data_IF_876104600664
#
_entry.id   IF_876104600664
#
_cell.length_a   1.000
_cell.length_b   1.000
_cell.length_c   1.000
_cell.angle_alpha   90.00
_cell.angle_beta   90.00
_cell.angle_gamma   90.00
#
_symmetry.space_group_name_H-M   'P 1'
#
loop_
_entity.id
_entity.type
_entity.pdbx_description
1 polymer ?
#
# COMPACT_ATOMS: atom_id res chain seq x y z
N UNK A 1 26.73 0.74 71.41
CA UNK A 1 26.80 1.98 72.79
C UNK A 1 25.59 2.40 72.18
N UNK A 2 24.92 2.44 73.52
CA UNK A 2 24.27 3.53 74.57
C UNK A 2 23.48 4.62 73.87
N UNK A 3 22.30 4.13 73.72
CA UNK A 3 21.33 4.01 75.26
C UNK A 3 20.49 5.96 75.45
N UNK A 4 18.78 5.93 75.18
CA UNK A 4 17.91 5.94 76.02
C UNK A 4 17.50 7.32 75.68
N UNK A 5 16.63 7.87 76.27
CA UNK A 5 15.46 7.94 77.01
C UNK A 5 14.33 8.94 76.68
N UNK A 6 12.94 8.40 76.32
CA UNK A 6 12.09 8.22 77.58
C UNK A 6 11.46 9.94 77.90
N UNK A 7 10.11 10.91 78.35
CA UNK A 7 9.29 10.45 79.14
C UNK A 7 8.61 11.56 78.45
N UNK A 8 6.66 11.00 78.42
CA UNK A 8 5.80 11.03 79.38
C UNK A 8 5.27 12.78 79.66
N UNK A 9 3.48 12.23 79.74
CA UNK A 9 2.94 13.16 80.44
C UNK A 9 2.40 14.15 80.06
N UNK A 10 1.63 14.75 80.41
CA UNK A 10 -0.19 14.76 80.77
C UNK A 10 -0.89 15.52 80.88
N UNK A 11 -2.69 15.08 80.18
CA UNK A 11 -3.58 15.43 80.71
C UNK A 11 -4.02 16.81 81.88
N UNK A 12 -5.25 17.55 81.06
CA UNK A 12 -6.15 17.70 81.74
C UNK A 12 -7.05 19.04 81.37
N UNK A 13 -8.40 18.47 80.95
CA UNK A 13 -9.59 19.62 81.61
C UNK A 13 -9.23 20.71 81.76
N UNK A 14 -10.22 21.28 81.26
CA UNK A 14 -11.97 22.21 81.83
C UNK A 14 -12.54 22.53 80.94
N UNK A 15 -14.22 22.51 81.40
CA UNK A 15 -15.56 22.72 80.72
C UNK A 15 -15.39 24.32 80.68
N UNK A 16 -16.44 25.11 79.88
CA UNK A 16 -17.50 25.46 80.08
C UNK A 16 -18.19 26.61 78.84
N UNK A 17 -19.17 26.24 78.33
CA UNK A 17 -20.63 26.58 78.25
C UNK A 17 -20.25 28.06 77.90
N UNK A 18 -20.85 29.06 77.07
CA UNK A 18 -22.12 29.37 76.91
C UNK A 18 -22.63 29.39 75.07
N UNK A 19 -24.27 29.44 75.09
CA UNK A 19 -25.09 29.34 74.26
C UNK A 19 -24.84 30.80 73.53
N UNK A 20 -25.12 31.19 72.11
CA UNK A 20 -25.56 32.30 71.47
C UNK A 20 -25.80 31.41 69.49
N UNK A 21 -27.11 31.71 69.59
CA UNK A 21 -27.92 31.55 68.38
C UNK A 21 -26.78 32.28 67.28
N UNK A 22 -26.43 31.83 66.32
CA UNK A 22 -26.75 32.76 65.34
C UNK A 22 -26.89 32.29 63.81
N UNK A 23 -28.01 32.55 63.21
CA UNK A 23 -28.13 31.76 61.82
C UNK A 23 -27.13 32.11 60.84
N UNK A 24 -26.57 30.98 60.23
CA UNK A 24 -25.77 30.89 59.19
C UNK A 24 -26.71 30.43 58.26
N UNK A 25 -26.70 30.63 56.91
CA UNK A 25 -27.16 30.10 56.47
C UNK A 25 -26.48 28.97 56.20
N UNK A 26 -26.99 27.83 55.19
CA UNK A 26 -26.28 26.84 54.46
C UNK A 26 -25.89 27.22 53.10
N UNK A 27 -25.24 27.17 52.33
CA UNK A 27 -24.76 27.53 51.08
C UNK A 27 -24.49 26.13 50.98
N UNK A 28 -25.45 25.35 50.48
CA UNK A 28 -25.00 24.21 49.45
C UNK A 28 -24.22 24.66 48.67
N UNK A 29 -23.06 24.27 48.34
CA UNK A 29 -21.83 24.10 47.35
C UNK A 29 -22.40 23.17 46.42
N UNK A 30 -23.24 22.90 45.47
CA UNK A 30 -22.96 21.87 44.76
C UNK A 30 -22.55 21.90 43.66
N UNK A 31 -20.90 21.50 43.76
CA UNK A 31 -20.22 21.32 43.15
C UNK A 31 -20.57 20.83 41.86
N UNK A 32 -21.13 21.39 40.41
CA UNK A 32 -20.70 20.32 39.51
C UNK A 32 -19.93 20.40 39.08
N UNK A 33 -19.35 18.70 39.53
CA UNK A 33 -18.57 17.54 39.03
C UNK A 33 -18.65 17.73 37.74
N UNK A 34 -18.43 18.29 36.70
CA UNK A 34 -18.38 18.28 35.30
C UNK A 34 -17.58 17.16 34.74
N UNK A 35 -17.77 16.08 34.85
CA UNK A 35 -17.41 14.60 34.16
C UNK A 35 -17.68 15.57 32.95
N UNK A 36 -16.41 15.40 32.11
CA UNK A 36 -16.69 15.36 30.83
C UNK A 36 -16.10 13.85 30.60
N UNK A 37 -17.54 13.02 30.56
CA UNK A 37 -17.32 11.45 29.95
C UNK A 37 -17.66 11.95 28.46
N UNK A 38 -16.45 11.78 28.04
CA UNK A 38 -16.63 11.28 26.72
C UNK A 38 -18.10 10.42 26.30
N UNK A 39 -19.08 10.85 26.00
CA UNK A 39 -19.70 10.67 25.46
C UNK A 39 -19.57 9.49 24.36
N UNK A 40 -19.94 7.69 24.95
CA UNK A 40 -19.74 6.97 23.86
C UNK A 40 -20.42 7.23 22.78
N UNK A 41 -20.24 7.86 21.78
CA UNK A 41 -21.14 7.88 20.25
C UNK A 41 -21.25 5.89 20.15
N UNK A 42 -22.54 5.95 19.75
CA UNK A 42 -22.67 4.86 19.17
C UNK A 42 -22.30 4.56 18.43
N UNK A 43 -21.46 3.68 17.57
CA UNK A 43 -20.95 3.18 16.38
C UNK A 43 -21.57 2.20 15.67
N UNK A 44 -21.60 2.42 13.84
CA UNK A 44 -22.24 1.47 13.19
C UNK A 44 -20.95 1.15 12.58
N UNK A 45 -20.82 -0.71 12.96
CA UNK A 45 -20.03 -1.04 11.97
C UNK A 45 -20.53 -1.54 10.92
N UNK A 46 -19.96 -1.69 10.17
CA UNK A 46 -20.12 -2.44 8.28
C UNK A 46 -19.17 -3.26 8.01
N UNK A 47 -19.64 -4.20 7.53
CA UNK A 47 -18.24 -5.38 7.01
C UNK A 47 -18.13 -5.21 6.17
N UNK A 48 -16.63 -5.85 5.82
CA UNK A 48 -16.03 -5.97 4.58
C UNK A 48 -16.50 -6.76 3.41
N UNK A 49 -17.51 -7.38 3.32
CA UNK A 49 -18.65 -7.86 2.51
C UNK A 49 -19.70 -6.80 1.93
N UNK A 50 -19.43 -5.99 2.30
CA UNK A 50 -20.45 -4.86 1.90
C UNK A 50 -20.27 -4.41 0.46
N UNK A 51 -21.42 -4.47 0.14
CA UNK A 51 -21.38 -4.22 -1.70
C UNK A 51 -20.94 -3.04 -2.04
N UNK A 52 -21.32 -2.52 -1.20
CA UNK A 52 -20.63 -0.32 -1.57
C UNK A 52 -19.29 -0.06 -1.16
N UNK A 53 -18.35 -1.35 -0.55
CA UNK A 53 -16.47 -1.54 -1.11
C UNK A 53 -16.35 -1.85 -2.19
N UNK A 54 -15.70 -1.10 -2.92
CA UNK A 54 -15.25 -1.38 -4.28
C UNK A 54 -13.47 -1.67 -3.68
N UNK A 55 -12.87 -3.02 -4.16
CA UNK A 55 -11.72 -3.31 -4.12
C UNK A 55 -10.74 -3.57 -5.16
N UNK A 56 -9.62 -3.00 -5.35
CA UNK A 56 -8.91 -2.61 -6.96
C UNK A 56 -7.60 -3.27 -6.52
N UNK A 57 -7.21 -4.31 -6.91
CA UNK A 57 -5.59 -5.64 -6.73
C UNK A 57 -6.41 -6.75 -6.99
N UNK A 58 -5.55 -7.05 -6.00
CA UNK A 58 -5.68 -8.79 -5.49
C UNK A 58 -5.85 -8.88 -3.83
N UNK A 59 -6.82 -9.37 -3.71
CA UNK A 59 -7.58 -9.56 -2.23
C UNK A 59 -8.17 -11.20 -2.17
N UNK A 60 -7.98 -11.44 -0.74
CA UNK A 60 -8.26 -12.93 -0.93
C UNK A 60 -9.87 -12.58 0.31
N UNK A 61 -10.79 -13.14 -0.11
CA UNK A 61 -12.44 -13.23 0.28
C UNK A 61 -12.77 -14.72 0.80
N UNK A 62 -11.66 -15.48 1.35
CA UNK A 62 -11.76 -16.69 1.74
C UNK A 62 -12.22 -16.75 3.14
N UNK A 63 -12.17 -15.64 3.84
CA UNK A 63 -12.47 -15.77 5.41
C UNK A 63 -13.84 -15.04 5.02
N UNK A 64 -14.88 -15.68 5.52
CA UNK A 64 -16.00 -15.09 6.18
C UNK A 64 -15.62 -13.90 7.22
N UNK A 65 -16.12 -12.39 6.84
CA UNK A 65 -15.86 -11.22 7.26
C UNK A 65 -14.58 -10.48 7.80
N UNK A 66 -13.65 -11.25 6.54
CA UNK A 66 -12.00 -10.54 6.88
C UNK A 66 -11.85 -10.86 5.44
N UNK A 67 -11.19 -9.25 5.05
CA UNK A 67 -10.56 -9.51 3.55
C UNK A 67 -9.01 -9.10 3.66
N UNK A 68 -8.49 -10.10 3.37
CA UNK A 68 -6.82 -10.22 3.54
C UNK A 68 -6.18 -9.64 2.03
N UNK A 69 -4.89 -9.10 2.42
CA UNK A 69 -4.19 -8.26 0.95
C UNK A 69 -2.63 -8.22 1.65
N UNK A 70 -1.57 -8.05 0.96
CA UNK A 70 -0.51 -7.39 1.14
C UNK A 70 0.46 -6.76 -0.02
N UNK A 71 -0.18 -7.00 -1.24
CA UNK A 71 0.40 -6.28 -2.43
C UNK A 71 0.50 -4.97 -2.24
N UNK A 72 1.34 -4.36 -2.82
CA UNK A 72 1.40 -3.10 -2.69
C UNK A 72 0.27 -1.86 -3.48
N UNK A 73 0.00 -0.61 -3.66
CA UNK A 73 -1.12 -0.23 -4.27
C UNK A 73 -2.37 -0.69 -4.68
N UNK A 74 -2.47 -2.01 -3.60
CA UNK A 74 -4.19 -1.97 -3.73
C UNK A 74 -5.29 -0.99 -3.15
N UNK A 75 -6.14 -1.06 -3.60
CA UNK A 75 -7.00 -0.32 -2.82
C UNK A 75 -8.19 -0.14 -2.63
N UNK A 76 -8.67 0.63 -1.51
CA UNK A 76 -9.89 0.41 -0.56
C UNK A 76 -10.64 1.69 -1.06
N UNK A 77 -12.03 0.89 -2.16
CA UNK A 77 -12.98 2.85 -2.08
C UNK A 77 -14.46 2.70 -1.32
N UNK A 78 -14.91 4.15 -0.82
CA UNK A 78 -16.23 3.75 -0.63
C UNK A 78 -16.94 4.80 -0.82
N UNK A 79 -18.30 4.99 -0.18
CA UNK A 79 -18.71 6.75 0.07
C UNK A 79 -19.44 6.62 1.24
N UNK A 80 -19.74 6.98 2.06
CA UNK A 80 -20.06 7.23 3.59
C UNK A 80 -20.64 8.45 3.41
N UNK A 81 -21.73 8.55 4.62
CA UNK A 81 -22.39 10.14 5.03
C UNK A 81 -21.77 10.20 6.29
N UNK A 82 -21.64 10.89 6.78
CA UNK A 82 -21.51 11.84 8.28
C UNK A 82 -20.50 12.28 8.68
N UNK A 83 -19.97 12.74 9.66
CA UNK A 83 -18.35 13.39 9.83
C UNK A 83 -17.35 12.58 10.71
N UNK A 84 -17.44 10.90 10.55
CA UNK A 84 -16.54 9.84 11.06
C UNK A 84 -16.51 9.13 10.22
N UNK A 85 -15.63 8.46 10.34
CA UNK A 85 -15.05 7.19 9.60
C UNK A 85 -13.96 6.41 10.35
N UNK A 86 -13.67 5.18 10.15
CA UNK A 86 -12.71 4.41 10.95
C UNK A 86 -12.87 3.17 10.39
N UNK A 87 -11.24 2.27 10.17
CA UNK A 87 -11.47 1.14 9.58
C UNK A 87 -10.86 -0.33 11.04
N UNK A 88 -11.33 -1.23 10.78
CA UNK A 88 -10.44 -2.56 11.27
C UNK A 88 -9.70 -3.34 10.93
N UNK A 89 -8.15 -2.84 11.49
CA UNK A 89 -7.11 -3.54 10.48
C UNK A 89 -6.30 -4.63 11.68
N UNK A 90 -5.70 -5.75 11.73
CA UNK A 90 -5.19 -6.45 12.29
C UNK A 90 -3.45 -6.12 10.88
N UNK A 91 -2.96 -5.46 10.94
CA UNK A 91 -1.91 -4.89 10.57
C UNK A 91 -0.41 -4.24 11.54
N UNK A 92 0.58 -4.87 11.13
CA UNK A 92 1.56 -4.30 12.49
C UNK A 92 2.74 -3.24 11.20
N UNK A 93 2.57 -2.84 10.64
CA UNK A 93 3.78 -2.65 10.13
C UNK A 93 3.25 -1.28 8.65
N UNK A 94 2.27 -1.86 7.71
CA UNK A 94 1.96 -0.74 6.91
C UNK A 94 1.87 0.86 6.91
N UNK A 95 2.09 1.59 5.50
CA UNK A 95 1.24 3.06 5.47
C UNK A 95 0.33 2.82 4.51
N UNK A 96 -0.58 3.84 4.59
CA UNK A 96 -1.54 3.87 3.67
C UNK A 96 -2.13 5.35 3.47
N UNK A 97 -1.98 5.81 1.94
CA UNK A 97 -2.52 7.34 1.95
C UNK A 97 -4.29 6.90 2.27
N UNK A 98 -4.97 7.79 2.47
CA UNK A 98 -6.26 8.39 3.37
C UNK A 98 -6.60 9.59 2.73
N UNK A 99 -7.61 9.34 1.38
CA UNK A 99 -7.90 10.53 0.83
C UNK A 99 -9.42 10.84 1.21
N UNK A 100 -10.04 11.80 1.34
CA UNK A 100 -11.41 11.97 1.20
C UNK A 100 -11.50 13.63 0.23
N UNK A 101 -12.23 12.96 -0.36
CA UNK A 101 -13.05 14.02 -0.85
C UNK A 101 -12.04 14.14 -2.34
N UNK A 102 -11.26 13.16 -2.22
CA UNK A 102 -10.20 13.49 -3.58
C UNK A 102 -8.76 14.17 -3.10
N UNK A 103 -8.67 14.25 -1.97
CA UNK A 103 -7.75 15.07 -1.40
C UNK A 103 -7.17 14.05 -0.16
N UNK A 104 -5.72 14.16 -0.38
CA UNK A 104 -5.23 13.65 0.78
C UNK A 104 -5.51 14.11 2.20
N UNK A 105 -6.03 13.49 2.86
CA UNK A 105 -6.37 13.85 4.55
C UNK A 105 -4.95 13.50 5.28
N UNK A 106 -4.73 12.27 4.94
CA UNK A 106 -3.48 12.30 6.11
C UNK A 106 -2.59 10.12 5.60
N UNK A 107 -1.68 10.25 6.45
CA UNK A 107 -0.75 8.58 5.97
C UNK A 107 -0.96 8.36 7.61
N UNK A 108 -1.81 6.96 7.00
CA UNK A 108 -1.89 5.80 8.19
C UNK A 108 -0.60 5.02 8.75
N UNK A 109 -0.14 4.83 9.31
CA UNK A 109 0.50 3.89 10.12
C UNK A 109 0.41 3.25 10.74
N UNK A 110 0.48 1.79 10.12
CA UNK A 110 -0.33 0.79 11.23
C UNK A 110 0.98 0.10 12.22
N UNK A 111 0.53 0.00 13.55
CA UNK A 111 1.78 -0.77 14.14
C UNK A 111 0.36 -1.97 15.09
N UNK A 112 -0.17 -2.59 14.75
CA UNK A 112 -1.05 -3.22 15.83
C UNK A 112 -2.53 -4.21 14.81
N UNK A 113 -3.38 -5.03 15.40
CA UNK A 113 -4.81 -5.38 15.45
C UNK A 113 -5.27 -4.51 15.97
N UNK A 114 -6.04 -3.33 15.72
CA UNK A 114 -6.87 -1.64 16.00
C UNK A 114 -8.07 -1.36 15.45
N UNK A 115 -8.48 -0.95 15.75
CA UNK A 115 -9.64 0.31 15.07
C UNK A 115 -8.83 2.11 15.16
N UNK A 116 -8.58 2.65 13.42
CA UNK A 116 -7.99 3.46 13.00
C UNK A 116 -8.80 4.52 12.75
N UNK A 117 -8.61 5.54 13.13
CA UNK A 117 -9.83 6.51 13.46
C UNK A 117 -8.89 6.54 11.44
N UNK A 118 -9.88 7.08 10.34
CA UNK A 118 -9.90 7.68 9.08
C UNK A 118 -10.09 9.27 9.17
N UNK A 119 -10.90 9.49 9.32
CA UNK A 119 -11.53 10.79 9.48
C UNK A 119 -12.19 11.46 10.31
N UNK A 120 -11.60 12.23 10.96
CA UNK A 120 -13.23 13.21 12.05
C UNK A 120 -13.45 14.46 12.30
N UNK A 121 -14.79 14.92 12.71
CA UNK A 121 -14.79 16.34 12.45
C UNK A 121 -15.07 16.45 10.91
N UNK A 122 -15.45 15.80 10.31
CA UNK A 122 -15.89 16.37 8.73
C UNK A 122 -17.20 17.29 8.81
N UNK A 123 -17.26 17.80 7.59
CA UNK A 123 -18.98 18.25 7.66
C UNK A 123 -19.90 16.69 7.42
N UNK A 124 -21.08 17.34 8.22
CA UNK A 124 -22.12 16.08 8.17
C UNK A 124 -22.92 16.32 6.68
N UNK A 125 -22.11 15.23 5.48
CA UNK A 125 -22.84 14.72 4.62
C UNK A 125 -21.77 13.75 3.80
N UNK A 126 -22.15 13.59 2.95
CA UNK A 126 -21.72 12.36 1.63
C UNK A 126 -20.17 12.76 1.23
N UNK A 127 -19.18 11.60 1.77
CA UNK A 127 -17.79 11.70 1.52
C UNK A 127 -17.34 10.54 0.45
N UNK A 128 -16.32 10.81 0.06
CA UNK A 128 -15.70 9.94 -0.95
C UNK A 128 -14.23 9.50 -0.07
N UNK A 129 -14.44 7.90 0.05
CA UNK A 129 -12.75 7.54 0.45
C UNK A 129 -12.31 6.69 -0.33
N UNK A 130 -10.95 6.86 -0.28
CA UNK A 130 -9.79 5.91 -1.22
C UNK A 130 -8.70 5.42 -0.07
N UNK A 131 -8.76 4.61 -0.20
CA UNK A 131 -7.35 3.47 1.33
C UNK A 131 -6.03 3.39 -0.26
N UNK A 132 -5.08 3.69 -0.11
CA UNK A 132 -4.53 3.42 -1.29
C UNK A 132 -3.07 2.75 -0.33
N UNK A 133 -2.65 1.27 0.01
CA UNK A 133 -1.65 0.38 0.60
C UNK A 133 -0.19 0.97 -0.53
N UNK A 134 0.59 1.73 0.67
CA UNK A 134 1.57 2.77 0.38
C UNK A 134 3.15 1.66 0.05
N UNK A 135 3.30 0.91 1.12
CA UNK A 135 4.14 -0.22 1.65
C UNK A 135 4.20 -1.62 0.44
N UNK A 136 5.25 -1.78 0.50
CA UNK A 136 4.92 -3.39 -0.06
C UNK A 136 4.88 -4.37 0.51
N UNK A 137 4.88 -5.81 0.32
CA UNK A 137 4.21 -7.09 1.24
C UNK A 137 5.62 -7.86 1.80
N UNK A 138 5.69 -7.50 3.38
CA UNK A 138 6.74 -7.78 3.99
C UNK A 138 6.44 -9.30 4.56
N UNK A 139 6.23 -9.45 6.07
CA UNK A 139 6.06 -10.64 6.43
C UNK A 139 4.48 -10.80 6.66
N UNK A 140 3.91 -10.12 6.83
CA UNK A 140 2.52 -10.27 7.17
C UNK A 140 1.30 -10.14 6.58
N UNK A 141 0.30 -10.87 6.29
CA UNK A 141 -0.63 -10.62 5.67
C UNK A 141 -1.68 -9.74 6.59
N UNK A 142 -2.30 -8.33 5.76
CA UNK A 142 -2.70 -7.33 6.38
C UNK A 142 -4.23 -8.43 6.41
N UNK A 143 -5.46 -7.67 7.61
CA UNK A 143 -6.50 -8.01 7.67
C UNK A 143 -7.81 -7.20 7.49
N UNK A 144 -8.26 -7.00 7.17
CA UNK A 144 -9.45 -5.74 6.86
C UNK A 144 -11.02 -6.48 7.61
N UNK A 145 -11.36 -5.59 8.59
CA UNK A 145 -12.35 -6.30 9.51
C UNK A 145 -13.55 -5.57 8.97
N UNK A 146 -13.87 -4.39 8.43
CA UNK A 146 -14.75 -3.43 8.50
C UNK A 146 -14.16 -2.00 8.98
N UNK A 147 -15.20 -1.24 8.26
CA UNK A 147 -15.32 -0.01 8.70
C UNK A 147 -15.97 0.61 10.27
N UNK A 148 -15.99 1.75 10.77
CA UNK A 148 -16.96 2.09 11.83
C UNK A 148 -17.23 3.77 11.51
N UNK A 149 -18.34 4.11 11.38
CA UNK A 149 -19.09 5.11 11.36
C UNK A 149 -19.99 5.72 12.59
N UNK A 150 -20.44 6.74 12.57
CA UNK A 150 -21.18 7.16 13.87
C UNK A 150 -22.19 6.34 13.58
N UNK A 151 -23.27 6.56 14.82
CA UNK A 151 -24.46 5.73 14.69
C UNK A 151 -25.58 6.28 13.62
N UNK A 152 -26.47 6.02 12.65
CA UNK A 152 -27.04 6.22 11.36
C UNK A 152 -26.54 6.84 10.73
N UNK A 153 -24.98 6.66 10.60
CA UNK A 153 -24.35 6.72 9.12
C UNK A 153 -24.15 5.15 8.44
N UNK A 154 -24.23 5.30 7.29
CA UNK A 154 -23.95 4.36 6.41
C UNK A 154 -23.03 4.11 5.11
N UNK A 155 -22.47 3.54 4.71
CA UNK A 155 -21.79 2.92 3.34
C UNK A 155 -22.69 3.56 2.20
N UNK A 156 -22.58 4.66 1.37
CA UNK A 156 -23.61 4.61 -0.09
C UNK A 156 -23.04 4.10 -0.98
N UNK A 157 -24.17 3.87 -2.65
CA UNK A 157 -23.63 3.01 -3.18
C UNK A 157 -22.07 3.71 -3.93
N UNK A 158 -21.42 2.79 -4.39
CA UNK A 158 -20.23 3.44 -5.46
C UNK A 158 -20.52 3.24 -6.67
N UNK A 159 -21.09 4.73 -7.69
CA UNK A 159 -20.58 4.96 -8.85
C UNK A 159 -19.86 3.88 -9.67
N UNK A 160 -19.94 2.71 -10.21
CA UNK A 160 -18.98 1.46 -10.51
C UNK A 160 -18.38 1.86 -12.32
N UNK A 161 -17.12 2.82 -12.63
CA UNK A 161 -17.29 3.76 -13.52
C UNK A 161 -16.50 2.09 -14.33
N UNK A 162 -16.88 1.62 -15.56
CA UNK A 162 -15.95 1.20 -17.01
C UNK A 162 -14.81 1.99 -16.79
N UNK A 163 -13.61 1.13 -16.18
CA UNK A 163 -12.13 1.82 -16.69
C UNK A 163 -11.96 0.96 -17.47
N UNK A 164 -10.35 1.55 -17.72
CA UNK A 164 -8.95 0.83 -18.55
C UNK A 164 -8.79 0.05 -17.24
N UNK A 165 -8.30 -1.47 -17.65
CA UNK A 165 -7.60 -2.14 -16.35
C UNK A 165 -5.83 -2.54 -17.00
N UNK A 166 -4.99 -1.88 -15.90
CA UNK A 166 -3.34 -2.75 -16.36
C UNK A 166 -2.97 -3.31 -15.17
N UNK A 167 -2.40 -4.26 -15.40
CA UNK A 167 -1.41 -4.94 -14.82
C UNK A 167 -0.25 -4.50 -14.58
N UNK A 168 0.84 -4.38 -13.53
CA UNK A 168 1.86 -4.25 -13.65
C UNK A 168 2.71 -4.72 -12.59
N UNK A 169 4.08 -5.82 -13.81
CA UNK A 169 4.90 -6.45 -12.99
C UNK A 169 6.06 -6.17 -12.93
N UNK A 170 6.77 -6.07 -11.18
CA UNK A 170 7.86 -5.93 -11.22
C UNK A 170 9.11 -5.81 -10.04
N UNK A 171 9.50 -4.82 -9.86
CA UNK A 171 10.29 -4.84 -8.64
C UNK A 171 10.14 -3.44 -7.99
N UNK A 172 11.45 -3.00 -7.33
CA UNK A 172 11.08 -1.73 -6.36
C UNK A 172 10.47 -0.03 -7.00
N UNK A 173 10.90 -0.50 -8.53
CA UNK A 173 10.25 0.77 -9.12
C UNK A 173 8.82 0.59 -9.28
N UNK A 174 8.04 -0.20 -9.17
CA UNK A 174 6.51 -0.34 -8.90
C UNK A 174 6.32 -0.27 -7.74
N UNK A 175 7.14 -0.85 -6.54
CA UNK A 175 6.47 -0.52 -4.90
C UNK A 175 6.80 0.90 -4.95
N UNK A 176 7.43 1.78 -5.60
CA UNK A 176 7.84 2.97 -5.11
C UNK A 176 9.08 3.02 -4.17
N UNK A 177 9.91 2.15 -3.91
CA UNK A 177 10.71 2.01 -2.94
C UNK A 177 11.57 3.14 -2.51
N UNK A 178 11.74 3.96 -1.87
CA UNK A 178 12.27 5.69 -1.59
C UNK A 178 11.84 6.51 -2.76
N UNK A 179 10.94 6.32 -2.94
CA UNK A 179 10.28 7.29 -3.76
C UNK A 179 9.66 9.06 -3.04
N UNK A 180 9.62 8.77 -1.51
CA UNK A 180 9.77 10.13 -1.05
C UNK A 180 11.11 10.18 -0.41
N UNK A 181 12.10 10.06 -0.56
CA UNK A 181 13.35 9.86 -0.06
C UNK A 181 13.74 11.13 -0.40
N UNK A 182 14.47 11.72 -0.15
CA UNK A 182 15.27 13.23 -0.69
C UNK A 182 16.25 13.30 -0.61
N UNK A 183 17.21 12.46 -0.93
CA UNK A 183 18.96 12.31 -1.55
C UNK A 183 18.69 10.73 -1.59
N UNK A 184 19.20 10.61 -2.80
CA UNK A 184 19.96 9.39 -3.21
C UNK A 184 20.37 7.99 -2.63
N UNK A 185 21.29 8.84 -1.41
CA UNK A 185 21.84 8.26 -0.43
C UNK A 185 21.69 7.86 0.62
N UNK A 186 19.94 8.54 0.82
CA UNK A 186 19.26 8.10 2.21
C UNK A 186 19.03 6.93 2.50
N UNK A 187 19.09 6.19 3.81
CA UNK A 187 18.53 4.83 4.04
C UNK A 187 17.27 4.70 3.75
N UNK A 188 16.69 3.54 3.44
CA UNK A 188 15.04 3.32 3.48
C UNK A 188 14.90 2.40 4.39
N UNK A 189 13.27 3.27 5.17
CA UNK A 189 12.54 2.84 5.81
C UNK A 189 10.80 3.07 5.29
N UNK A 190 9.52 2.84 5.98
CA UNK A 190 8.66 2.19 5.51
C UNK A 190 7.94 4.15 5.13
N UNK A 191 8.75 4.98 5.40
CA UNK A 191 7.87 5.97 5.31
C UNK A 191 8.30 6.87 3.99
N UNK A 192 9.84 6.40 3.57
CA UNK A 192 10.03 7.13 2.70
C UNK A 192 9.21 6.00 1.09
N UNK A 193 8.99 4.51 1.39
CA UNK A 193 8.24 4.49 0.43
C UNK A 193 6.73 4.34 0.53
N UNK A 194 6.20 4.97 -1.24
CA UNK A 194 5.12 4.91 -1.85
C UNK A 194 4.53 4.50 -3.10
N UNK A 195 3.92 3.29 -2.92
CA UNK A 195 4.21 2.64 -4.14
C UNK A 195 2.74 3.58 -4.82
N UNK A 196 1.87 4.51 -4.90
CA UNK A 196 0.90 5.47 -5.28
C UNK A 196 1.52 6.44 -5.95
N UNK A 197 2.53 6.69 -5.78
CA UNK A 197 3.25 7.72 -6.64
C UNK A 197 4.49 7.27 -7.55
N UNK A 198 5.07 5.67 -7.63
CA UNK A 198 5.53 5.16 -8.25
C UNK A 198 4.88 5.48 -9.90
N UNK A 199 5.54 5.43 -10.88
CA UNK A 199 5.42 5.75 -12.77
C UNK A 199 4.74 4.97 -13.00
N UNK A 200 4.38 3.28 -12.29
CA UNK A 200 3.28 2.49 -12.69
C UNK A 200 1.55 3.25 -12.34
N UNK A 201 1.16 3.44 -11.07
CA UNK A 201 -0.01 4.20 -10.40
C UNK A 201 -0.14 5.45 -10.96
N UNK A 202 0.98 6.29 -11.18
CA UNK A 202 0.97 7.33 -11.95
C UNK A 202 0.36 7.39 -13.24
N UNK A 203 1.28 6.74 -13.95
CA UNK A 203 0.63 6.15 -15.09
C UNK A 203 -0.70 5.86 -15.84
N UNK A 204 -1.30 4.67 -14.70
CA UNK A 204 -2.54 4.28 -14.22
C UNK A 204 -3.49 5.60 -14.54
N UNK A 205 -3.71 6.84 -13.86
CA UNK A 205 -4.61 7.40 -13.18
C UNK A 205 -4.41 8.51 -14.92
N UNK A 206 -3.25 8.42 -15.17
CA UNK A 206 -2.95 9.31 -16.07
C UNK A 206 -3.93 9.07 -17.73
N UNK A 207 -3.95 7.72 -17.76
CA UNK A 207 -4.40 6.86 -18.79
C UNK A 207 -5.94 6.69 -17.98
N UNK A 208 -6.48 7.08 -17.07
CA UNK A 208 -7.92 6.66 -16.63
C UNK A 208 -8.20 4.83 -16.12
N UNK A 209 -7.12 4.29 -15.67
CA UNK A 209 -7.03 2.77 -15.26
C UNK A 209 -7.07 2.68 -14.36
N UNK A 210 -7.61 1.75 -13.92
CA UNK A 210 -7.51 0.96 -12.65
C UNK A 210 -6.22 0.05 -12.81
N UNK A 211 -5.51 -0.41 -11.71
CA UNK A 211 -3.93 -0.37 -11.52
C UNK A 211 -4.30 -2.11 -10.50
N UNK A 212 -3.27 -3.06 -10.85
CA UNK A 212 -3.09 -4.19 -9.98
C UNK A 212 -1.59 -3.97 -10.45
N UNK A 213 -0.74 -4.11 -8.94
CA UNK A 213 0.71 -4.29 -8.94
C UNK A 213 0.98 -5.50 -8.38
N UNK A 214 1.83 -5.68 -9.05
CA UNK A 214 2.82 -7.40 -8.23
C UNK A 214 4.18 -6.89 -8.69
N UNK A 215 4.94 -6.79 -7.43
CA UNK A 215 5.81 -6.41 -7.04
C UNK A 215 6.69 -6.48 -6.32
N UNK A 216 7.38 -6.12 -5.87
CA UNK A 216 8.51 -6.97 -4.62
C UNK A 216 10.10 -6.19 -4.89
N UNK A 217 10.73 -5.94 -4.17
CA UNK A 217 11.86 -5.33 -4.32
C UNK A 217 12.76 -6.23 -4.49
N UNK A 218 14.04 -5.95 -5.24
CA UNK A 218 15.15 -7.33 -5.66
C UNK A 218 14.68 -8.51 -6.06
N UNK A 219 12.99 -8.05 -6.57
CA UNK A 219 13.34 -9.48 -7.15
C UNK A 219 13.73 -9.66 -8.50
N UNK A 220 13.84 -11.10 -8.92
CA UNK A 220 14.11 -10.60 -10.58
C UNK A 220 13.62 -12.01 -10.95
N UNK A 221 13.71 -12.21 -12.43
CA UNK A 221 13.31 -13.38 -12.89
C UNK A 221 14.02 -14.96 -12.70
N UNK A 222 15.16 -15.01 -12.66
CA UNK A 222 15.99 -16.09 -12.24
C UNK A 222 16.93 -15.92 -10.99
N UNK A 223 17.36 -14.96 -10.79
CA UNK A 223 18.07 -14.17 -9.63
C UNK A 223 17.50 -12.95 -9.08
N UNK A 224 17.50 -13.41 -7.59
CA UNK A 224 17.41 -12.26 -7.10
C UNK A 224 18.34 -10.96 -6.91
N UNK A 225 18.41 -9.77 -6.39
CA UNK A 225 19.52 -8.75 -6.39
C UNK A 225 19.76 -9.19 -4.49
N UNK A 226 21.11 -9.51 -4.58
CA UNK A 226 21.89 -9.92 -3.48
C UNK A 226 22.40 -11.29 -3.45
N UNK A 227 21.03 -12.15 -3.54
CA UNK A 227 21.53 -13.74 -4.16
C UNK A 227 22.85 -13.88 -3.89
N UNK A 228 23.88 -15.02 -3.52
CA UNK A 228 25.16 -15.66 -3.73
C UNK A 228 24.87 -16.30 -4.99
N UNK A 229 23.91 -17.38 -5.03
CA UNK A 229 24.00 -18.30 -6.10
C UNK A 229 23.53 -17.66 -7.60
N UNK A 230 23.64 -18.49 -8.66
CA UNK A 230 23.12 -17.92 -9.66
C UNK A 230 21.54 -17.84 -10.40
N UNK A 231 21.11 -18.83 -9.42
CA UNK A 231 19.58 -18.52 -9.37
C UNK A 231 19.18 -18.30 -8.05
N UNK A 232 17.56 -18.16 -7.80
CA UNK A 232 17.19 -18.04 -6.42
C UNK A 232 15.71 -18.85 -6.63
N UNK A 233 15.56 -19.62 -5.48
CA UNK A 233 14.62 -20.29 -5.14
C UNK A 233 13.20 -19.36 -5.56
N UNK A 234 13.12 -18.57 -5.25
CA UNK A 234 11.91 -17.62 -5.54
C UNK A 234 11.35 -16.25 -5.82
N UNK A 235 11.67 -16.12 -7.36
CA UNK A 235 11.80 -15.26 -8.40
C UNK A 235 10.39 -14.81 -8.71
N UNK A 236 10.25 -13.56 -8.91
CA UNK A 236 8.69 -13.05 -9.80
C UNK A 236 8.16 -14.59 -10.06
N UNK A 237 8.11 -15.14 -11.18
CA UNK A 237 7.33 -16.51 -11.41
C UNK A 237 6.68 -17.63 -10.78
N UNK A 238 7.55 -17.04 -9.48
CA UNK A 238 7.35 -17.92 -8.06
C UNK A 238 5.78 -17.56 -7.16
N UNK A 239 5.92 -16.00 -6.96
CA UNK A 239 5.19 -15.37 -6.66
C UNK A 239 4.05 -14.59 -7.28
N UNK A 240 4.06 -15.08 -8.62
CA UNK A 240 2.83 -14.21 -9.75
C UNK A 240 1.26 -15.10 -9.50
N UNK A 241 1.63 -16.08 -9.42
CA UNK A 241 0.18 -16.08 -9.17
C UNK A 241 -0.56 -16.80 -7.97
N UNK A 242 -0.04 -16.25 -6.74
CA UNK A 242 -0.59 -15.65 -5.53
C UNK A 242 -1.43 -14.81 -5.67
N UNK A 243 -2.72 -14.73 -4.75
CA UNK A 243 -3.33 -13.67 -4.42
C UNK A 243 -2.83 -13.13 -3.20
N UNK A 244 -2.50 -13.38 -1.96
CA UNK A 244 -1.31 -12.29 -1.15
C UNK A 244 0.26 -13.02 -1.65
N UNK A 245 1.49 -12.09 -1.37
CA UNK A 245 2.38 -13.12 -1.63
C UNK A 245 2.75 -13.50 -0.69
N UNK A 246 2.30 -13.46 0.43
CA UNK A 246 2.37 -14.82 1.59
C UNK A 246 1.71 -15.24 2.39
N UNK A 247 0.79 -15.87 1.24
CA UNK A 247 -0.02 -16.83 1.42
C UNK A 247 0.23 -17.51 0.15
N UNK A 248 -0.23 -19.12 0.37
CA UNK A 248 -0.49 -20.09 -1.16
C UNK A 248 -1.29 -20.26 -2.21
N UNK A 249 -3.06 -19.54 -1.39
CA UNK A 249 -3.79 -19.18 -2.04
C UNK A 249 -3.55 -18.58 -3.36
N UNK A 250 -4.26 -19.17 -4.23
CA UNK A 250 -3.76 -19.26 -6.02
C UNK A 250 -4.83 -17.76 -6.28
N UNK A 251 -4.31 -16.74 -6.89
CA UNK A 251 -5.22 -15.59 -7.67
C UNK A 251 -6.11 -16.86 -8.68
N UNK A 252 -7.34 -16.17 -8.57
CA UNK A 252 -8.32 -16.32 -9.90
C UNK A 252 -8.32 -15.24 -10.81
N UNK A 253 -7.30 -15.62 -11.57
CA UNK A 253 -7.23 -14.73 -13.17
C UNK A 253 -8.64 -14.41 -13.74
N UNK A 254 -9.35 -15.00 -13.06
CA UNK A 254 -10.95 -14.47 -14.16
C UNK A 254 -11.71 -13.23 -13.47
N UNK A 255 -11.07 -13.17 -12.52
CA UNK A 255 -11.74 -12.10 -10.99
C UNK A 255 -11.78 -11.36 -11.70
N UNK A 256 -10.42 -9.98 -12.52
CA UNK A 256 -9.86 -8.95 -13.44
C UNK A 256 -8.90 -9.53 -14.36
N UNK A 257 -9.33 -9.11 -15.31
CA UNK A 257 -8.51 -9.08 -16.58
C UNK A 257 -8.09 -7.66 -17.33
N UNK A 258 -6.62 -7.55 -17.01
CA UNK A 258 -6.67 -6.40 -17.91
C UNK A 258 -6.89 -6.28 -19.37
N UNK A 259 -6.61 -4.73 -19.45
CA UNK A 259 -6.40 -4.65 -21.17
C UNK A 259 -4.92 -4.41 -21.56
N UNK A 260 -4.28 -4.18 -20.75
CA UNK A 260 -2.59 -3.84 -20.65
C UNK A 260 -2.25 -4.55 -19.65
N UNK A 261 -0.61 -5.42 -19.38
CA UNK A 261 0.04 -5.95 -19.01
C UNK A 261 1.73 -5.14 -19.22
N UNK A 262 2.26 -4.82 -17.88
CA UNK A 262 3.28 -4.35 -18.27
C UNK A 262 4.40 -4.81 -17.47
N UNK A 263 5.55 -5.41 -18.26
CA UNK A 263 6.61 -6.32 -17.27
C UNK A 263 7.57 -5.43 -17.30
N UNK A 264 8.13 -5.33 -15.89
CA UNK A 264 9.72 -4.31 -15.92
C UNK A 264 10.14 -5.69 -14.82
N UNK A 265 11.35 -6.32 -15.64
CA UNK A 265 11.85 -7.11 -14.85
C UNK A 265 13.03 -7.69 -15.65
N UNK A 266 14.58 -8.14 -14.88
CA UNK A 266 15.39 -8.23 -15.36
C UNK A 266 16.70 -7.67 -15.31
N UNK A 267 16.39 -6.23 -14.24
CA UNK A 267 17.70 -5.48 -13.43
C UNK A 267 17.99 -5.98 -12.59
N UNK A 268 17.56 -6.44 -11.27
CA UNK A 268 17.80 -7.30 -10.34
C UNK A 268 18.75 -8.94 -10.43
N UNK A 269 18.46 -9.37 -11.66
CA UNK A 269 19.06 -10.28 -12.25
C UNK A 269 20.34 -10.12 -12.30
N UNK A 270 20.88 -8.72 -13.27
CA UNK A 270 22.18 -8.24 -13.29
C UNK A 270 22.31 -7.25 -12.80
N UNK A 271 22.11 -6.85 -11.34
CA UNK A 271 22.41 -5.77 -10.33
C UNK A 271 23.70 -6.04 -10.12
N UNK A 272 23.93 -7.42 -9.68
CA UNK A 272 25.37 -7.51 -8.95
C UNK A 272 25.53 -9.14 -9.15
N UNK A 273 27.02 -9.14 -8.80
CA UNK A 273 27.30 -11.21 -9.52
C UNK A 273 26.92 -11.57 -8.00
N UNK A 274 26.81 -13.04 -8.20
CA UNK A 274 27.57 -13.85 -9.55
C UNK A 274 26.03 -13.60 -10.82
N UNK A 275 25.83 -13.30 -11.89
CA UNK A 275 25.07 -13.50 -12.86
C UNK A 275 24.44 -14.66 -13.66
N UNK A 276 23.47 -14.92 -13.84
CA UNK A 276 22.46 -16.08 -14.23
C UNK A 276 23.67 -16.06 -16.00
N UNK A 277 23.43 -17.48 -15.91
CA UNK A 277 23.41 -17.51 -17.66
C UNK A 277 22.74 -17.22 -18.50
N UNK A 278 22.83 -16.27 -19.44
CA UNK A 278 22.33 -15.45 -20.16
C UNK A 278 21.38 -16.97 -20.80
N UNK A 279 21.28 -18.43 -21.24
CA UNK A 279 20.32 -19.30 -21.56
C UNK A 279 19.37 -19.54 -20.53
N UNK A 280 19.95 -19.35 -19.11
CA UNK A 280 18.67 -19.27 -17.90
C UNK A 280 18.23 -18.50 -17.81
N UNK A 281 18.39 -17.32 -17.75
CA UNK A 281 17.85 -15.67 -18.12
C UNK A 281 16.55 -15.65 -19.01
N UNK A 282 16.80 -15.98 -20.28
CA UNK A 282 15.94 -16.18 -21.29
C UNK A 282 15.02 -17.34 -21.38
N UNK A 283 15.61 -18.43 -21.44
CA UNK A 283 14.53 -19.74 -20.87
C UNK A 283 13.60 -19.37 -20.21
N UNK A 284 13.79 -18.93 -18.97
CA UNK A 284 12.68 -18.63 -17.72
C UNK A 284 12.39 -17.38 -18.13
N UNK A 285 12.30 -16.28 -18.63
CA UNK A 285 11.71 -15.30 -18.95
C UNK A 285 10.97 -15.23 -20.13
N UNK A 286 10.78 -16.87 -21.01
CA UNK A 286 10.18 -16.71 -22.13
C UNK A 286 9.02 -17.63 -21.67
N UNK A 287 9.26 -18.48 -20.51
CA UNK A 287 8.72 -19.12 -20.11
C UNK A 287 7.17 -18.13 -18.89
N UNK A 288 7.89 -17.00 -18.43
CA UNK A 288 6.93 -16.51 -17.97
C UNK A 288 6.26 -15.29 -18.55
N UNK A 289 6.61 -14.94 -19.82
CA UNK A 289 5.67 -14.29 -20.91
C UNK A 289 4.52 -15.49 -20.88
N UNK A 290 5.04 -16.55 -21.87
CA UNK A 290 3.87 -17.34 -22.37
C UNK A 290 3.23 -17.80 -21.02
N UNK A 291 3.67 -17.91 -19.70
CA UNK A 291 2.60 -18.25 -18.82
C UNK A 291 1.85 -16.38 -18.91
N UNK A 292 2.05 -15.69 -18.90
CA UNK A 292 1.16 -14.25 -18.42
C UNK A 292 0.62 -14.06 -19.83
N UNK A 293 0.67 -14.45 -21.03
CA UNK A 293 -0.22 -15.02 -21.91
C UNK A 293 -1.23 -15.57 -21.85
N UNK A 294 -1.22 -17.05 -21.33
CA UNK A 294 -1.83 -18.23 -21.09
C UNK A 294 -3.22 -17.72 -20.29
N UNK A 295 -2.86 -17.01 -19.11
CA UNK A 295 -3.45 -15.72 -18.13
C UNK A 295 -4.42 -14.89 -18.79
N UNK A 296 -3.89 -14.40 -19.36
CA UNK A 296 -4.13 -12.75 -20.14
C UNK A 296 -4.31 -13.37 -21.47
N UNK A 297 -5.06 -13.87 -22.38
CA UNK A 297 -5.34 -14.41 -23.50
C UNK A 297 -5.28 -13.44 -24.52
N UNK A 298 -6.24 -11.40 -23.56
CA UNK A 298 -6.55 -10.67 -24.57
C UNK A 298 -5.61 -9.76 -24.28
N UNK A 299 -5.05 -9.54 -23.30
CA UNK A 299 -4.21 -8.08 -22.90
C UNK A 299 -3.11 -8.32 -23.84
N UNK A 300 -2.82 -6.73 -24.35
CA UNK A 300 -1.75 -6.36 -24.74
C UNK A 300 -0.23 -6.34 -23.61
N UNK A 301 0.36 -7.03 -23.90
CA UNK A 301 1.86 -7.36 -23.07
C UNK A 301 2.89 -6.17 -23.48
N UNK A 302 3.33 -5.38 -22.48
CA UNK A 302 4.67 -4.53 -22.57
C UNK A 302 5.20 -5.02 -21.52
N UNK A 303 6.78 -5.39 -22.37
CA UNK A 303 7.81 -5.68 -21.73
C UNK A 303 9.06 -4.24 -21.78
N UNK A 304 9.26 -4.26 -20.82
CA UNK A 304 9.76 -2.87 -20.81
C UNK A 304 11.28 -2.84 -19.96
N UNK A 305 12.30 -2.33 -20.68
CA UNK A 305 13.32 -2.19 -19.72
C UNK A 305 13.95 -0.53 -19.71
N UNK A 306 14.23 -0.02 -18.61
CA UNK A 306 15.34 1.70 -18.99
C UNK A 306 16.59 1.29 -18.37
N UNK A 307 17.69 1.49 -18.97
CA UNK A 307 18.75 1.14 -18.36
C UNK A 307 19.06 1.95 -17.51
N UNK A 308 19.17 1.35 -16.63
CA UNK A 308 19.62 2.08 -15.27
C UNK A 308 21.36 2.28 -14.97
N UNK A 309 22.48 1.37 -15.00
CA UNK A 309 23.76 1.04 -14.90
C UNK A 309 24.54 0.55 -16.52
N UNK A 310 23.76 -0.38 -17.23
CA UNK A 310 24.35 -1.31 -18.28
C UNK A 310 23.01 -1.70 -19.27
N UNK A 311 23.44 -1.36 -20.60
CA UNK A 311 22.15 -1.39 -21.17
C UNK A 311 21.88 -3.11 -21.71
N UNK A 312 23.32 -3.91 -21.74
CA UNK A 312 23.32 -5.47 -21.66
C UNK A 312 22.35 -6.46 -21.68
N UNK A 313 22.15 -5.81 -20.61
CA UNK A 313 20.21 -6.99 -20.37
C UNK A 313 19.17 -6.52 -20.59
N UNK A 314 18.77 -4.92 -21.42
CA UNK A 314 17.79 -4.70 -21.98
C UNK A 314 18.03 -5.62 -23.47
N UNK A 315 18.94 -5.86 -23.83
CA UNK A 315 19.45 -6.43 -24.98
C UNK A 315 18.70 -7.78 -25.09
N UNK A 316 19.01 -8.78 -24.17
CA UNK A 316 18.85 -10.02 -23.59
C UNK A 316 17.23 -10.26 -23.23
N UNK A 317 16.55 -8.76 -23.27
CA UNK A 317 14.99 -8.79 -22.73
C UNK A 317 14.39 -8.84 -24.24
N UNK A 318 14.82 -7.79 -24.81
CA UNK A 318 14.51 -7.75 -26.47
C UNK A 318 14.55 -8.93 -27.45
N UNK A 319 16.03 -9.45 -27.04
CA UNK A 319 15.29 -10.87 -27.92
C UNK A 319 14.53 -11.85 -27.31
N UNK A 320 14.71 -11.86 -26.26
CA UNK A 320 13.69 -12.57 -25.55
C UNK A 320 11.77 -12.20 -25.83
N UNK A 321 11.73 -10.96 -26.12
CA UNK A 321 10.41 -10.88 -26.91
C UNK A 321 10.71 -10.91 -28.30
N UNK A 322 11.54 -10.71 -29.16
CA UNK A 322 11.33 -10.93 -30.62
C UNK A 322 11.59 -12.67 -30.80
N UNK A 323 12.19 -13.11 -30.46
CA UNK A 323 11.91 -15.06 -29.84
C UNK A 323 10.55 -15.36 -30.34
N UNK A 324 9.83 -14.64 -28.63
CA UNK A 324 8.44 -15.15 -28.68
C UNK A 324 7.59 -14.75 -29.74
N UNK A 325 7.63 -13.24 -30.40
CA UNK A 325 6.78 -13.08 -31.52
C UNK A 325 7.13 -14.24 -32.59
N UNK A 326 8.56 -14.32 -32.97
CA UNK A 326 8.54 -15.61 -33.89
C UNK A 326 8.16 -16.56 -34.02
N UNK A 327 8.22 -17.13 -32.54
CA UNK A 327 7.79 -18.72 -32.53
C UNK A 327 6.54 -18.72 -32.52
N UNK A 328 5.75 -17.41 -31.69
CA UNK A 328 3.84 -17.78 -31.28
C UNK A 328 3.39 -16.82 -32.15
N UNK A 329 3.81 -15.88 -33.22
CA UNK A 329 2.98 -14.81 -34.11
C UNK A 329 1.95 -13.86 -33.25
N UNK A 330 2.32 -13.36 -32.22
CA UNK A 330 1.41 -12.42 -31.16
C UNK A 330 1.90 -11.49 -31.55
N UNK A 331 1.31 -10.84 -31.53
CA UNK A 331 1.06 -9.47 -32.71
C UNK A 331 0.78 -8.84 -30.87
N UNK A 332 0.31 -9.36 -29.93
CA UNK A 332 0.24 -8.09 -28.87
C UNK A 332 1.14 -8.15 -28.01
N UNK A 333 2.32 -8.43 -28.03
CA UNK A 333 3.45 -8.46 -26.73
C UNK A 333 4.39 -7.51 -27.92
N UNK A 334 5.03 -6.47 -27.17
CA UNK A 334 6.13 -5.78 -27.53
C UNK A 334 6.77 -5.12 -26.54
N UNK A 335 8.19 -5.04 -26.70
CA UNK A 335 9.65 -4.63 -26.02
C UNK A 335 10.06 -2.84 -26.08
N UNK A 336 9.86 -2.17 -25.14
CA UNK A 336 10.37 -0.61 -25.11
C UNK A 336 11.58 -0.39 -24.16
N UNK A 337 12.23 -0.04 -24.73
CA UNK A 337 13.43 0.23 -24.13
C UNK A 337 13.18 1.86 -23.41
N UNK A 338 13.34 2.40 -22.54
CA UNK A 338 12.82 3.34 -22.62
C UNK A 338 13.95 4.11 -21.71
N UNK A 339 14.31 5.16 -22.40
CA UNK A 339 15.07 6.41 -22.26
C UNK A 339 14.79 7.83 -21.36
N UNK A 340 15.05 7.94 -20.31
CA UNK A 340 14.41 9.04 -19.43
C UNK A 340 15.46 9.66 -18.86
N UNK A 341 16.04 10.58 -19.32
CA UNK A 341 16.88 11.96 -18.77
C UNK A 341 16.35 12.14 -17.01
N UNK A 342 16.88 11.43 -16.03
CA UNK A 342 16.70 11.44 -15.00
C UNK A 342 17.89 12.20 -14.47
N UNK A 343 17.87 13.54 -13.60
CA UNK A 343 18.41 14.01 -12.74
C UNK A 343 18.86 13.66 -11.43
N UNK A 344 20.56 13.04 -11.37
CA UNK A 344 20.62 12.77 -9.96
C UNK A 344 20.85 12.93 -8.91
N UNK A 345 20.36 14.26 -8.57
CA UNK A 345 20.55 15.26 -7.67
C UNK A 345 19.23 15.88 -7.40
N UNK A 346 17.71 15.63 -8.42
CA UNK A 346 16.06 15.87 -7.94
C UNK A 346 15.61 14.70 -8.63
N UNK A 347 15.97 13.99 -9.01
CA UNK A 347 14.93 12.86 -9.36
C UNK A 347 14.92 11.47 -9.18
N UNK A 348 15.55 11.60 -7.31
CA UNK A 348 15.93 10.34 -7.17
C UNK A 348 16.01 10.23 -5.09
N UNK A 349 15.40 9.51 -4.91
CA UNK A 349 15.00 9.33 -3.47
C UNK A 349 16.20 8.13 -3.29
N UNK A 350 15.54 7.83 -1.75
CA UNK A 350 16.53 7.17 -0.91
C UNK A 350 17.08 5.65 -2.10
N UNK A 351 18.16 5.28 -1.68
CA UNK A 351 19.25 4.13 -2.53
C UNK A 351 19.14 4.07 -3.79
N UNK A 352 19.12 5.38 -4.35
CA UNK A 352 19.21 5.21 -6.00
C UNK A 352 18.13 5.15 -6.35
N UNK A 353 17.14 5.29 -5.87
CA UNK A 353 15.35 5.27 -6.60
C UNK A 353 14.69 6.17 -6.89
N UNK A 354 14.03 6.19 -7.94
CA UNK A 354 13.39 7.50 -8.59
C UNK A 354 12.57 7.94 -7.18
N UNK A 355 12.40 9.12 -7.02
CA UNK A 355 11.30 9.98 -6.17
C UNK A 355 10.58 10.28 -6.87
N UNK A 356 9.92 11.10 -6.37
CA UNK A 356 8.51 11.09 -6.66
C UNK A 356 8.35 11.95 -8.61
N UNK A 357 9.56 13.41 -8.61
CA UNK A 357 9.88 13.85 -9.60
C UNK A 357 10.29 12.93 -11.07
N UNK A 358 11.23 11.93 -10.28
CA UNK A 358 11.78 10.51 -11.52
C UNK A 358 10.86 9.94 -11.83
N UNK A 359 9.58 9.58 -10.92
CA UNK A 359 8.52 8.57 -11.14
C UNK A 359 7.47 9.36 -11.92
N UNK A 360 7.50 10.89 -11.73
CA UNK A 360 6.52 11.45 -12.63
C UNK A 360 6.95 11.77 -14.06
N UNK A 361 8.60 12.00 -14.48
CA UNK A 361 9.08 11.52 -15.61
C UNK A 361 8.91 10.36 -16.54
N UNK A 362 9.58 9.03 -15.73
CA UNK A 362 8.89 8.33 -16.24
C UNK A 362 7.37 7.72 -17.29
N UNK A 363 6.74 8.25 -15.80
CA UNK A 363 5.22 7.91 -16.29
C UNK A 363 5.14 8.80 -17.49
N UNK A 364 5.85 10.01 -18.11
CA UNK A 364 5.43 11.22 -18.56
C UNK A 364 6.00 10.55 -20.12
N UNK A 365 6.76 10.32 -20.17
CA UNK A 365 7.66 9.55 -21.28
C UNK A 365 7.59 8.10 -21.69
N UNK A 366 6.54 7.29 -20.68
CA UNK A 366 5.71 5.98 -21.15
C UNK A 366 4.63 6.62 -21.48
N UNK A 367 3.54 7.30 -21.55
CA UNK A 367 2.06 7.98 -21.36
C UNK A 367 2.09 7.91 -23.14
N UNK A 368 2.80 8.45 -24.35
CA UNK A 368 2.38 8.43 -25.30
C UNK A 368 2.85 7.03 -25.89
N UNK A 369 3.62 6.26 -25.49
CA UNK A 369 3.72 5.41 -26.09
C UNK A 369 2.27 4.22 -25.91
N UNK A 370 1.46 4.34 -24.89
CA UNK A 370 1.29 3.17 -24.51
C UNK A 370 -0.35 4.28 -25.31
N UNK A 371 -0.37 5.38 -25.22
CA UNK A 371 -1.66 5.41 -26.03
C UNK A 371 -1.50 5.09 -27.82
N UNK A 372 -0.84 5.18 -27.78
CA UNK A 372 -0.32 4.93 -29.45
C UNK A 372 -0.48 3.30 -29.88
N UNK A 373 0.01 2.49 -28.99
CA UNK A 373 -0.27 1.16 -28.89
C UNK A 373 -1.19 0.76 -28.54
N UNK A 374 -2.11 1.22 -28.02
CA UNK A 374 -3.21 0.73 -27.03
C UNK A 374 -4.48 1.23 -27.85
N UNK A 375 -4.29 2.48 -28.50
CA UNK A 375 -5.72 3.22 -28.93
C UNK A 375 -6.07 4.20 -27.47
N UNK A 376 -5.64 5.02 -26.85
CA UNK A 376 -6.16 5.39 -25.52
C UNK A 376 -6.62 7.12 -25.39
#
# INVERSE_FOLDING_TARGET
MLITKRKFFSLLKFRSIIKKCFFISSFVLVGALLFSGEFYKPETHVRPDNPNIEYIGRFDFSRRGIVRFDWPGVQIKTHFSGTYCAIKLKDGYNNYNIFIDGKLHKVLRTTSDTLYTLAENLNDREHTLLITKRTEARKDLVSFRGFNLNAGDSLLPVIKEKKRKIEFIGDSFFTGLGSEGKTPDCVFNRDNENCYIAFGPVLARKLNADYSIIAISGIGVVRNDGDPNLTSKRTMPYFYERTCMNDTLKWDFQKWQPDLVVVRLGNNDYWGKPYPTLHAFQTEYIKFLKRIRKLYSKASILVLCEPVKKDQHCNYISDVVNELKTESGDKKIWFEKLNVNLDKTKDFGCQEHPNESGHKKIAAALEPIIRKAMNW
#
